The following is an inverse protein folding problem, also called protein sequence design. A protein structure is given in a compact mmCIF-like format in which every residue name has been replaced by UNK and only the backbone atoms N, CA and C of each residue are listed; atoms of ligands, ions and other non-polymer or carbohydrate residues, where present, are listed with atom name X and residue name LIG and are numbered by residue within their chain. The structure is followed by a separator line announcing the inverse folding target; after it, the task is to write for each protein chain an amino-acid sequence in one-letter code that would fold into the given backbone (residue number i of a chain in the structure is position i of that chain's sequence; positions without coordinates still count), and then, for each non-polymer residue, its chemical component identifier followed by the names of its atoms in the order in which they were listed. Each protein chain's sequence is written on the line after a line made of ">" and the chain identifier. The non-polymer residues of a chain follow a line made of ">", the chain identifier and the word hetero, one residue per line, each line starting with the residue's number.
data_IF_865030796634
#
_entry.id   IF_865030796634
#
_cell.length_a   1.000
_cell.length_b   1.000
_cell.length_c   1.000
_cell.angle_alpha   90.00
_cell.angle_beta   90.00
_cell.angle_gamma   90.00
#
_symmetry.space_group_name_H-M   'P 1'
#
loop_
_entity.id
_entity.type
_entity.pdbx_description
1 polymer ?
#
# COMPACT_ATOMS: atom_id res chain seq x y z
N UNK A 1 9.61 -18.13 -9.26
CA UNK A 1 8.69 -18.42 -8.83
C UNK A 1 7.94 -16.75 -8.19
N UNK A 2 7.35 -15.78 -9.15
CA UNK A 2 6.76 -14.51 -8.95
C UNK A 2 6.39 -14.74 -7.09
N UNK A 3 6.81 -13.99 -6.24
CA UNK A 3 6.36 -13.97 -4.81
C UNK A 3 4.54 -13.60 -5.18
N UNK A 4 3.90 -13.90 -3.91
CA UNK A 4 2.21 -13.35 -4.18
C UNK A 4 2.18 -12.01 -3.61
N UNK A 5 3.14 -11.40 -2.63
CA UNK A 5 3.19 -10.00 -2.54
C UNK A 5 3.32 -9.17 -3.16
N UNK A 6 4.32 -9.88 -4.82
CA UNK A 6 4.89 -9.02 -5.90
C UNK A 6 3.98 -8.81 -6.62
N UNK A 7 2.60 -10.17 -7.12
CA UNK A 7 1.54 -9.50 -7.88
C UNK A 7 0.69 -8.71 -7.27
N UNK A 8 0.43 -8.44 -5.87
CA UNK A 8 -0.09 -8.40 -5.70
C UNK A 8 0.15 -6.63 -5.37
N UNK A 9 1.18 -6.42 -5.58
CA UNK A 9 1.98 -4.86 -5.54
C UNK A 9 1.81 -4.16 -7.18
N UNK A 10 2.19 -5.15 -8.20
CA UNK A 10 1.90 -4.91 -8.89
C UNK A 10 0.73 -4.56 -9.44
N UNK A 11 -0.44 -5.23 -9.11
CA UNK A 11 -1.68 -5.51 -9.54
C UNK A 11 -2.52 -3.92 -8.59
N UNK A 12 -2.14 -3.81 -7.87
CA UNK A 12 -2.46 -2.68 -6.85
C UNK A 12 -1.49 -1.58 -7.72
N UNK A 13 -0.79 -1.49 -8.38
CA UNK A 13 0.08 -0.03 -8.75
C UNK A 13 -0.99 0.19 -10.38
N UNK A 14 -0.94 -1.12 -11.18
CA UNK A 14 -1.99 -0.70 -12.25
C UNK A 14 -3.18 -0.68 -12.24
N UNK A 15 -3.79 -1.11 -10.79
CA UNK A 15 -5.14 -0.48 -10.41
C UNK A 15 -5.37 0.96 -10.58
N UNK A 16 -4.71 1.26 -9.37
CA UNK A 16 -4.02 2.77 -8.89
C UNK A 16 -3.93 3.59 -10.68
N UNK A 17 -3.04 3.14 -11.77
CA UNK A 17 -3.02 3.84 -12.72
C UNK A 17 -3.84 3.94 -13.58
N UNK A 18 -4.82 3.17 -13.50
CA UNK A 18 -6.24 2.93 -14.45
C UNK A 18 -7.48 3.65 -13.76
N UNK A 19 -7.34 3.73 -12.80
CA UNK A 19 -7.86 4.55 -11.88
C UNK A 19 -7.61 6.40 -12.41
N UNK A 20 -6.34 6.78 -11.95
CA UNK A 20 -5.53 8.36 -12.40
C UNK A 20 -6.17 8.59 -14.30
N UNK A 21 -5.98 7.34 -14.63
CA UNK A 21 -6.29 7.65 -16.50
C UNK A 21 -7.69 7.74 -16.52
N UNK A 22 -8.76 7.53 -15.81
CA UNK A 22 -10.06 7.49 -16.05
C UNK A 22 -10.15 9.04 -15.19
N UNK A 23 -9.93 9.11 -14.62
CA UNK A 23 -9.97 10.89 -13.64
C UNK A 23 -9.41 11.60 -14.88
N UNK A 24 -8.07 11.69 -15.56
CA UNK A 24 -7.71 12.43 -16.45
C UNK A 24 -8.68 12.40 -17.28
N UNK A 25 -9.22 11.52 -17.89
CA UNK A 25 -10.20 11.17 -19.10
C UNK A 25 -11.71 11.81 -18.76
N UNK A 26 -12.06 12.57 -17.66
CA UNK A 26 -13.15 13.11 -16.68
C UNK A 26 -13.86 12.12 -16.70
N UNK A 27 -13.58 10.85 -16.99
CA UNK A 27 -15.00 9.57 -17.05
C UNK A 27 -15.09 9.96 -15.25
N UNK A 28 -16.81 9.71 -14.99
CA UNK A 28 -17.62 9.96 -13.42
C UNK A 28 -17.21 8.36 -13.04
N UNK A 29 -16.39 8.54 -12.57
CA UNK A 29 -16.25 6.92 -11.04
C UNK A 29 -16.81 7.80 -10.33
N UNK A 30 -17.47 6.42 -9.52
CA UNK A 30 -17.76 6.55 -8.22
C UNK A 30 -16.95 7.09 -7.04
N UNK A 31 -17.62 7.82 -6.38
CA UNK A 31 -17.08 8.82 -5.07
C UNK A 31 -16.15 7.60 -4.33
N UNK A 32 -16.56 6.77 -3.99
CA UNK A 32 -15.66 5.72 -3.72
C UNK A 32 -14.51 5.33 -3.75
N UNK A 33 -14.59 5.26 -5.76
CA UNK A 33 -13.37 4.75 -5.80
C UNK A 33 -12.22 5.74 -6.31
N UNK A 34 -12.74 7.41 -6.40
CA UNK A 34 -12.45 8.44 -6.37
C UNK A 34 -11.46 9.19 -4.92
N UNK A 35 -11.98 8.95 -4.01
CA UNK A 35 -11.33 8.78 -2.69
C UNK A 35 -10.88 8.06 -2.05
N UNK A 36 -11.62 6.70 -1.47
CA UNK A 36 -10.87 5.64 -1.06
C UNK A 36 -10.06 4.32 -1.50
N UNK A 37 -10.40 4.03 -2.53
CA UNK A 37 -9.45 2.97 -3.54
C UNK A 37 -7.81 3.19 -3.50
N UNK A 38 -7.80 4.59 -3.93
CA UNK A 38 -6.15 4.94 -4.23
C UNK A 38 -5.39 4.95 -2.85
N UNK A 39 -6.06 5.66 -1.80
CA UNK A 39 -5.38 5.48 -0.30
C UNK A 39 -5.76 4.25 0.08
N UNK A 40 -5.84 2.91 -0.23
CA UNK A 40 -5.79 1.60 0.03
C UNK A 40 -4.79 1.11 -0.51
N UNK A 41 -4.51 1.37 -1.91
CA UNK A 41 -3.35 0.98 -3.30
C UNK A 41 -2.12 1.29 -2.54
N UNK A 42 -2.17 2.21 -1.89
CA UNK A 42 -0.27 3.10 -2.23
C UNK A 42 0.04 2.06 -0.70
N UNK A 43 -0.20 1.55 0.19
CA UNK A 43 0.90 1.07 0.94
C UNK A 43 1.39 -0.14 0.95
N UNK A 44 0.60 -1.20 0.17
CA UNK A 44 1.28 -2.08 -0.23
C UNK A 44 2.32 -1.78 -1.70
N UNK A 45 1.94 -0.94 -2.39
CA UNK A 45 3.14 -0.58 -3.17
C UNK A 45 4.11 -0.14 -2.33
N UNK A 46 4.00 1.11 -1.73
CA UNK A 46 4.94 2.09 -0.68
C UNK A 46 6.16 0.39 0.00
N UNK A 47 5.30 -0.31 0.32
CA UNK A 47 6.20 -0.99 1.44
C UNK A 47 6.76 -2.46 0.40
N UNK A 48 6.33 -2.96 -0.65
CA UNK A 48 7.01 -3.55 -1.24
C UNK A 48 7.82 -2.54 -2.10
N UNK A 49 8.02 -1.52 -2.29
CA UNK A 49 9.55 -1.02 -2.79
C UNK A 49 10.24 -0.75 -1.68
N UNK A 50 9.87 -0.46 -0.44
CA UNK A 50 10.08 -0.43 0.89
C UNK A 50 11.24 -1.71 1.30
N UNK A 51 10.39 -2.78 0.77
CA UNK A 51 10.84 -3.80 1.16
C UNK A 51 12.35 -4.35 -0.06
N UNK A 52 12.51 -4.37 -0.97
CA UNK A 52 13.14 -4.04 -2.23
C UNK A 52 14.46 -3.79 -1.67
N UNK A 53 14.45 -2.14 -1.72
CA UNK A 53 15.01 -1.31 -1.31
C UNK A 53 16.11 -1.76 0.24
N UNK A 54 15.49 -1.87 1.00
CA UNK A 54 16.25 -3.21 2.13
C UNK A 54 16.99 -4.35 2.35
N UNK A 55 15.64 -5.33 1.15
CA UNK A 55 16.65 -6.59 0.63
C UNK A 55 18.16 -6.21 -0.24
N UNK A 56 18.12 -4.95 -1.00
CA UNK A 56 19.38 -4.60 -2.04
C UNK A 56 20.31 -3.80 -1.31
N UNK A 57 19.81 -3.48 0.32
CA UNK A 57 20.68 -2.53 0.77
C UNK A 57 21.41 -3.04 1.67
N UNK A 58 21.20 -4.34 2.28
CA UNK A 58 21.48 -5.45 3.67
C UNK A 58 21.79 -6.67 2.74
N UNK A 59 21.55 -6.47 1.66
CA UNK A 59 21.95 -7.65 -0.02
C UNK A 59 21.71 -8.93 0.94
N UNK A 60 20.30 -9.16 1.96
CA UNK A 60 19.31 -10.23 2.23
C UNK A 60 18.35 -10.33 1.98
N UNK A 61 18.29 -11.37 0.69
CA UNK A 61 17.20 -11.79 -0.18
C UNK A 61 15.63 -12.08 0.96
N UNK A 62 16.51 -12.92 1.76
CA UNK A 62 15.22 -13.17 3.06
C UNK A 62 14.80 -12.47 3.59
N UNK A 63 14.92 -11.59 3.87
CA UNK A 63 14.80 -10.11 4.52
C UNK A 63 13.12 -9.62 4.49
N UNK A 64 12.08 -9.19 5.47
CA UNK A 64 10.96 -8.94 6.29
C UNK A 64 11.01 -7.85 6.63
N UNK A 65 9.59 -7.27 6.16
CA UNK A 65 9.77 -5.76 7.50
C UNK A 65 9.01 -6.58 8.52
N UNK A 66 9.37 -5.99 9.76
CA UNK A 66 8.50 -6.36 10.43
C UNK A 66 7.51 -5.54 11.25
N UNK A 67 6.46 -5.74 11.68
CA UNK A 67 5.19 -5.48 11.59
C UNK A 67 5.15 -3.92 12.59
N UNK A 68 6.40 -3.71 13.03
CA UNK A 68 6.10 -2.60 13.95
C UNK A 68 6.67 -1.28 12.77
N UNK A 69 7.40 -1.79 11.84
CA UNK A 69 7.90 -0.70 10.36
C UNK A 69 6.65 -1.03 9.74
N UNK A 70 6.08 -1.85 9.63
CA UNK A 70 4.79 -1.35 8.87
C UNK A 70 3.71 -0.77 9.61
N UNK A 71 3.35 -0.56 10.90
CA UNK A 71 2.22 0.32 11.02
C UNK A 71 3.15 1.85 11.51
N UNK A 72 4.39 2.12 11.56
CA UNK A 72 4.68 2.83 11.82
C UNK A 72 4.97 3.61 10.20
N UNK A 73 5.02 2.79 9.05
CA UNK A 73 4.84 3.26 7.75
C UNK A 73 3.66 4.08 7.48
N UNK A 74 2.35 2.91 7.99
CA UNK A 74 0.90 3.33 7.87
C UNK A 74 0.17 4.07 8.70
N UNK A 75 0.81 4.10 9.96
CA UNK A 75 0.70 5.93 10.87
C UNK A 75 1.13 7.09 10.04
N UNK A 76 2.66 6.98 9.57
CA UNK A 76 3.35 8.19 8.53
C UNK A 76 2.73 8.62 7.59
N UNK A 77 1.63 7.37 6.73
CA UNK A 77 0.66 8.14 5.84
C UNK A 77 -0.58 8.39 6.32
N UNK A 78 -0.99 7.67 7.36
CA UNK A 78 -2.41 8.72 7.77
C UNK A 78 -1.97 10.28 8.07
N UNK A 79 -0.79 10.17 8.67
CA UNK A 79 -0.51 11.60 9.34
C UNK A 79 -0.17 12.90 8.37
N UNK A 80 -0.11 11.97 6.96
CA UNK A 80 0.57 12.76 6.01
C UNK A 80 -1.03 13.32 5.18
N UNK A 81 -1.69 12.33 4.90
CA UNK A 81 -2.78 12.44 4.45
C UNK A 81 -4.05 13.06 4.88
N UNK A 82 -4.23 12.64 6.20
CA UNK A 82 -4.95 13.39 6.81
C UNK A 82 -4.65 14.13 7.63
N UNK A 83 -3.43 14.68 8.45
CA UNK A 83 -3.02 16.19 8.64
C UNK A 83 -2.84 17.08 7.95
N UNK A 84 -1.73 16.71 7.08
CA UNK A 84 -0.52 17.80 5.96
C UNK A 84 -1.51 17.65 4.77
N UNK A 85 -2.02 16.93 4.19
CA UNK A 85 -2.95 17.30 2.82
C UNK A 85 -4.54 18.67 3.25
N UNK A 86 -5.04 18.17 4.26
CA UNK A 86 -6.37 18.90 4.05
C UNK A 86 -6.09 20.00 4.45
N UNK A 87 -5.31 20.75 5.04
CA UNK A 87 -4.75 22.21 4.81
C UNK A 87 -4.48 22.69 3.43
N UNK A 88 -4.19 21.50 2.59
CA UNK A 88 -4.24 22.44 1.83
C UNK A 88 -5.15 22.53 0.26
N UNK A 89 -6.12 21.35 0.54
CA UNK A 89 -6.92 21.13 -0.22
C UNK A 89 -8.73 20.35 0.42
N UNK A 90 -9.48 21.47 0.62
CA UNK A 90 -10.70 21.49 1.31
C UNK A 90 -11.69 20.33 0.60
N UNK A 91 -11.17 19.78 0.08
CA UNK A 91 -12.15 18.41 -0.53
C UNK A 91 -11.65 17.80 0.02
N UNK A 92 -10.85 16.91 1.09
CA UNK A 92 -10.45 15.99 1.92
C UNK A 92 -11.00 16.15 3.30
N UNK A 93 -12.23 15.48 3.36
CA UNK A 93 -12.32 15.22 5.01
C UNK A 93 -11.76 14.49 5.49
N UNK A 94 -11.24 14.73 6.43
CA UNK A 94 -10.56 14.13 7.65
C UNK A 94 -11.83 12.91 8.56
N UNK A 95 -11.87 11.73 7.40
CA UNK A 95 -12.20 10.43 7.77
C UNK A 95 -11.30 9.63 8.04
N UNK A 96 -11.76 9.33 9.42
CA UNK A 96 -10.64 8.13 10.36
C UNK A 96 -11.25 6.08 9.38
N UNK A 97 -11.80 6.30 8.38
CA UNK A 97 -11.83 5.76 7.45
C UNK A 97 -10.42 5.59 6.50
N UNK A 98 -10.39 6.50 6.12
CA UNK A 98 -8.53 6.82 5.31
C UNK A 98 -8.14 6.02 5.84
N UNK A 99 -7.70 6.44 7.67
CA UNK A 99 -6.51 5.77 8.67
C UNK A 99 -7.14 4.39 8.67
N UNK A 100 -8.48 3.58 9.15
CA UNK A 100 -8.57 2.18 8.97
C UNK A 100 -8.01 2.04 7.44
N UNK A 101 -7.90 2.60 6.14
CA UNK A 101 -7.74 1.80 5.09
C UNK A 101 -6.43 1.54 4.89
N UNK A 102 -5.27 2.89 5.17
CA UNK A 102 -3.95 2.47 5.69
C UNK A 102 -3.22 1.24 6.55
N UNK A 103 -3.80 1.09 7.33
CA UNK A 103 -3.78 -0.26 8.76
C UNK A 103 -4.14 -1.20 7.69
N UNK A 104 -5.25 -1.42 7.30
CA UNK A 104 -6.13 -2.63 6.92
C UNK A 104 -5.00 -2.54 5.66
N UNK A 105 -4.60 -2.08 4.91
CA UNK A 105 -3.70 -2.60 3.36
C UNK A 105 -2.27 -2.86 4.24
N UNK A 106 -1.82 -2.25 5.37
CA UNK A 106 -0.49 -2.29 6.44
C UNK A 106 -0.62 -3.83 6.40
N UNK A 107 -1.98 -4.34 7.13
CA UNK A 107 -2.13 -5.56 7.47
C UNK A 107 -2.36 -6.32 6.80
N UNK A 108 -2.81 -6.38 5.33
CA UNK A 108 -2.81 -7.35 4.25
C UNK A 108 -1.33 -7.49 3.81
N UNK A 109 -0.60 -6.61 3.75
CA UNK A 109 0.60 -6.40 3.21
C UNK A 109 1.65 -7.63 4.07
N UNK A 110 1.42 -7.51 5.47
CA UNK A 110 2.11 -8.28 6.65
C UNK A 110 1.39 -9.81 6.38
N UNK A 111 0.48 -9.80 6.09
CA UNK A 111 -0.06 -11.37 5.89
C UNK A 111 0.42 -12.66 4.45
N UNK A 112 0.44 -11.27 3.56
CA UNK A 112 1.32 -11.95 2.18
C UNK A 112 2.69 -11.97 2.28
N UNK A 113 3.18 -10.93 3.20
CA UNK A 113 4.37 -11.45 3.56
C UNK A 113 4.68 -12.58 4.32
N UNK A 114 3.99 -12.80 4.70
CA UNK A 114 3.80 -14.73 5.40
C UNK A 114 3.44 -15.68 4.79
N UNK A 115 2.29 -15.17 3.74
CA UNK A 115 2.08 -16.44 3.17
C UNK A 115 3.22 -16.66 2.14
N UNK A 116 3.98 -15.84 1.96
CA UNK A 116 5.33 -15.86 0.79
C UNK A 116 6.38 -16.78 1.65
N UNK A 117 6.68 -16.44 2.67
CA UNK A 117 7.70 -17.24 3.46
C UNK A 117 7.30 -18.70 3.70
N UNK A 118 6.18 -19.17 4.35
CA UNK A 118 5.69 -20.11 4.22
C UNK A 118 5.60 -21.11 3.03
N UNK A 119 5.23 -20.39 1.80
CA UNK A 119 5.27 -20.97 0.64
C UNK A 119 7.15 -21.46 0.19
N UNK A 120 7.89 -20.14 1.03
CA UNK A 120 9.31 -20.71 0.26
C UNK A 120 10.07 -21.50 1.04
N UNK A 121 9.37 -22.23 2.46
CA UNK A 121 9.68 -23.04 3.25
C UNK A 121 9.39 -24.35 3.13
N UNK A 122 8.40 -24.67 2.21
CA UNK A 122 7.77 -25.77 1.46
C UNK A 122 7.95 -26.24 0.70
N UNK A 123 8.77 -25.49 -0.68
CA UNK A 123 9.50 -25.61 -1.55
C UNK A 123 10.90 -25.77 -1.34
N UNK A 124 11.82 -25.67 -0.43
CA UNK A 124 13.05 -26.03 -0.10
C UNK A 124 12.96 -27.56 1.06
#
# INVERSE_FOLDING_TARGET
>A
MKNLLEIYAIFSAILGSSIYIAQKKAVKLPEIINFYVNDFLIIPIVLTISLYVLRWSKNDKKYQLPLWIILYCSGLYAVIFEYFLPKTHPRYTADSVDVFLYFLSGFLFFMLQKIDENNLKKNN
#
